data_IF_569463816671
#
_entry.id   IF_569463816671
#
_cell.length_a   1.000
_cell.length_b   1.000
_cell.length_c   1.000
_cell.angle_alpha   90.00
_cell.angle_beta   90.00
_cell.angle_gamma   90.00
#
_symmetry.space_group_name_H-M   'P 1'
#
loop_
_entity.id
_entity.type
_entity.pdbx_description
1 polymer ?
#
# COMPACT_ATOMS: atom_id res chain seq x y z
N UNK A 1 42.98 -9.20 -3.28
CA UNK A 1 41.69 -7.53 -3.91
C UNK A 1 40.41 -8.33 -3.35
N UNK A 2 40.19 -8.02 -2.09
CA UNK A 2 38.65 -8.58 -1.47
C UNK A 2 37.83 -7.77 -1.86
N UNK A 3 37.06 -8.42 -2.89
CA UNK A 3 35.66 -7.75 -2.95
C UNK A 3 35.04 -7.99 -1.99
N UNK A 4 34.09 -6.58 -1.18
CA UNK A 4 33.77 -6.39 -0.26
C UNK A 4 32.39 -7.00 -0.66
N UNK A 5 31.89 -8.18 0.16
CA UNK A 5 31.01 -8.79 0.50
C UNK A 5 29.84 -7.60 1.33
N UNK A 6 29.56 -6.85 0.73
CA UNK A 6 27.82 -6.08 1.43
C UNK A 6 27.25 -7.22 1.46
N UNK A 7 26.95 -7.41 3.42
CA UNK A 7 25.85 -7.85 3.93
C UNK A 7 24.90 -7.88 3.55
N UNK A 8 24.05 -8.51 3.57
CA UNK A 8 22.21 -8.83 2.46
C UNK A 8 21.43 -7.56 3.78
N UNK A 9 21.85 -7.46 4.85
CA UNK A 9 21.22 -6.58 5.54
C UNK A 9 21.89 -5.24 4.90
N UNK A 10 22.91 -4.93 4.98
CA UNK A 10 23.24 -3.49 3.94
C UNK A 10 22.83 -3.67 2.99
N UNK A 11 22.52 -4.78 1.87
CA UNK A 11 22.46 -4.50 0.85
C UNK A 11 20.50 -3.87 0.71
N UNK A 12 19.92 -4.66 1.68
CA UNK A 12 18.10 -3.69 2.31
C UNK A 12 18.34 -2.15 2.45
N UNK A 13 19.12 -1.98 2.93
CA UNK A 13 19.20 -1.10 4.36
C UNK A 13 19.26 0.21 2.90
N UNK A 14 20.08 -0.25 1.70
CA UNK A 14 20.43 0.86 0.78
C UNK A 14 19.31 0.53 -0.05
N UNK A 15 18.86 -0.32 -0.48
CA UNK A 15 17.58 -0.55 -1.64
C UNK A 15 16.73 0.40 -0.73
N UNK A 16 16.61 0.23 0.46
CA UNK A 16 15.13 1.08 1.39
C UNK A 16 15.74 2.87 1.14
N UNK A 17 17.12 3.28 1.37
CA UNK A 17 17.78 4.72 1.11
C UNK A 17 17.20 4.88 -0.28
N UNK A 18 18.27 4.19 -1.18
CA UNK A 18 17.88 4.71 -2.49
C UNK A 18 15.95 4.75 -3.23
N UNK A 19 15.28 4.48 -2.34
CA UNK A 19 13.81 4.78 -2.58
C UNK A 19 13.58 5.92 -3.31
N UNK A 20 14.39 6.63 -4.30
CA UNK A 20 13.83 8.12 -4.82
C UNK A 20 11.86 8.16 -4.78
N UNK A 21 11.44 8.97 -3.75
CA UNK A 21 10.24 9.41 -4.28
C UNK A 21 10.63 10.43 -5.56
N UNK A 22 10.59 9.88 -6.50
CA UNK A 22 10.97 10.58 -8.01
C UNK A 22 9.54 11.09 -7.75
N UNK A 23 8.71 11.88 -7.83
CA UNK A 23 7.77 12.91 -7.96
C UNK A 23 7.83 14.34 -9.21
N UNK A 24 7.76 13.91 -10.58
CA UNK A 24 7.89 15.28 -11.38
C UNK A 24 6.76 16.30 -10.86
N UNK A 25 6.72 16.80 -9.80
CA UNK A 25 5.85 18.15 -8.89
C UNK A 25 6.67 19.34 -9.19
N UNK A 26 6.58 19.62 -10.13
CA UNK A 26 6.80 20.86 -10.93
C UNK A 26 5.29 21.60 -11.13
N UNK A 27 4.59 20.49 -11.46
CA UNK A 27 3.13 21.52 -11.68
C UNK A 27 2.08 20.87 -10.94
N UNK A 28 2.18 20.29 -9.65
CA UNK A 28 1.19 20.67 -8.88
C UNK A 28 0.90 21.59 -7.10
N UNK A 29 0.76 22.71 -7.85
CA UNK A 29 0.04 23.72 -6.78
C UNK A 29 -1.39 23.51 -6.09
N UNK A 30 -0.34 22.80 -4.81
CA UNK A 30 -1.51 23.12 -3.81
C UNK A 30 -1.33 22.45 -1.92
N UNK A 31 -0.20 21.50 -2.29
CA UNK A 31 0.38 20.77 -1.13
C UNK A 31 0.80 21.69 0.15
N UNK A 32 -0.11 22.48 1.13
CA UNK A 32 0.58 23.48 1.87
C UNK A 32 1.91 22.87 2.54
N UNK A 33 1.53 21.50 2.57
CA UNK A 33 2.66 20.71 3.88
C UNK A 33 3.38 19.62 2.77
N UNK A 34 3.64 19.74 1.83
CA UNK A 34 4.29 18.89 0.40
C UNK A 34 6.01 18.33 2.03
N UNK A 35 6.67 19.44 1.91
CA UNK A 35 7.95 19.20 2.48
C UNK A 35 7.80 18.47 4.14
N UNK A 36 6.77 18.69 4.45
CA UNK A 36 6.22 18.16 5.97
C UNK A 36 6.17 16.59 5.79
N UNK A 37 5.44 16.30 4.58
CA UNK A 37 4.98 14.79 4.08
C UNK A 37 6.28 14.32 3.67
N UNK A 38 7.07 15.23 3.04
CA UNK A 38 8.36 14.29 2.35
C UNK A 38 9.13 13.66 3.43
N UNK A 39 9.38 15.16 4.38
CA UNK A 39 10.54 14.58 5.50
C UNK A 39 9.72 14.01 6.27
N UNK A 40 8.57 13.01 6.59
CA UNK A 40 7.76 12.37 7.12
C UNK A 40 8.32 11.05 6.52
N UNK A 41 8.20 10.86 5.48
CA UNK A 41 8.52 9.57 4.38
C UNK A 41 9.78 8.98 4.79
N UNK A 42 10.48 10.54 4.21
CA UNK A 42 12.03 10.12 4.51
C UNK A 42 12.87 9.62 6.06
N UNK A 43 12.49 10.15 7.07
CA UNK A 43 12.31 9.99 8.04
C UNK A 43 11.82 8.49 8.53
N UNK A 44 10.94 8.51 8.07
CA UNK A 44 10.91 6.62 7.88
C UNK A 44 11.18 5.98 7.48
N UNK A 45 11.44 6.43 5.99
CA UNK A 45 12.43 5.21 5.23
C UNK A 45 14.05 5.64 6.40
N UNK A 46 14.86 6.53 6.21
CA UNK A 46 15.58 6.34 7.16
C UNK A 46 15.88 5.67 8.51
N UNK A 47 14.90 5.59 9.41
CA UNK A 47 14.73 5.03 10.59
C UNK A 47 14.43 2.83 10.01
N UNK A 48 13.49 3.04 9.38
CA UNK A 48 13.46 1.51 8.58
C UNK A 48 14.78 0.86 7.92
N UNK A 49 15.67 1.36 7.70
CA UNK A 49 17.09 1.47 7.17
C UNK A 49 17.96 1.14 8.25
N UNK A 50 17.90 2.42 9.18
CA UNK A 50 19.17 2.07 10.29
C UNK A 50 18.38 1.14 11.33
N UNK A 51 17.21 0.52 11.53
CA UNK A 51 16.83 -0.13 12.32
C UNK A 51 17.49 -1.72 11.71
N UNK A 52 17.42 -1.81 10.00
CA UNK A 52 18.08 -3.33 8.97
C UNK A 52 19.13 -3.12 9.44
N UNK A 53 20.35 -2.06 9.55
CA UNK A 53 21.45 -2.09 9.39
C UNK A 53 21.95 -2.34 10.91
N UNK A 54 20.83 -2.15 11.93
CA UNK A 54 21.84 -2.03 13.50
C UNK A 54 21.21 -3.49 13.92
N UNK A 55 19.89 -4.06 13.04
CA UNK A 55 19.67 -5.29 13.59
C UNK A 55 20.71 -6.35 14.18
N UNK A 56 20.64 -6.72 15.45
CA UNK A 56 21.82 -7.85 16.14
C UNK A 56 22.17 -9.21 15.36
N UNK A 57 23.11 -9.30 14.74
CA UNK A 57 23.32 -10.67 14.10
C UNK A 57 23.07 -11.76 15.05
N UNK A 58 22.20 -12.02 15.77
CA UNK A 58 22.16 -13.33 16.45
C UNK A 58 20.53 -14.05 15.86
N UNK A 59 20.68 -15.07 15.55
CA UNK A 59 19.42 -15.85 14.63
C UNK A 59 17.93 -15.77 15.29
N UNK A 60 17.75 -15.53 16.51
CA UNK A 60 16.48 -15.54 17.79
C UNK A 60 16.04 -14.10 17.39
N UNK A 61 17.19 -12.88 17.31
CA UNK A 61 16.71 -11.99 17.18
C UNK A 61 16.25 -10.76 16.36
N UNK A 62 16.98 -11.58 15.13
CA UNK A 62 16.72 -11.19 13.71
C UNK A 62 14.70 -11.23 13.21
N UNK A 63 14.50 -12.24 13.77
CA UNK A 63 13.32 -13.00 13.19
C UNK A 63 12.13 -12.09 14.20
N UNK A 64 12.78 -11.86 15.51
CA UNK A 64 11.73 -10.87 16.60
C UNK A 64 11.74 -9.44 15.86
N UNK A 65 12.91 -8.94 15.74
CA UNK A 65 13.12 -7.53 14.79
C UNK A 65 12.43 -7.18 13.83
N UNK A 66 12.20 -8.41 12.84
CA UNK A 66 11.84 -8.26 11.57
C UNK A 66 10.45 -8.92 11.42
N UNK A 67 9.59 -9.33 12.50
CA UNK A 67 8.06 -9.39 12.67
C UNK A 67 7.49 -8.23 13.59
N UNK A 68 8.49 -7.60 14.27
CA UNK A 68 8.26 -6.17 14.76
C UNK A 68 8.01 -5.27 13.79
N UNK A 69 9.27 -4.78 12.84
CA UNK A 69 9.40 -4.45 11.48
C UNK A 69 8.34 -4.40 10.65
N UNK A 70 7.69 -5.72 10.73
CA UNK A 70 6.47 -6.17 9.57
C UNK A 70 5.27 -5.40 10.81
N UNK A 71 5.24 -5.55 11.90
CA UNK A 71 3.77 -4.90 12.59
C UNK A 71 3.73 -3.39 12.09
N UNK A 72 5.13 -2.87 12.09
CA UNK A 72 4.77 -1.42 12.60
C UNK A 72 4.68 -1.09 10.81
N UNK A 73 4.78 -1.52 9.81
CA UNK A 73 4.50 -1.37 8.47
C UNK A 73 3.21 -1.54 7.69
N UNK A 74 2.77 -2.50 8.89
CA UNK A 74 1.21 -3.30 9.05
C UNK A 74 0.15 -1.71 9.38
N UNK A 75 0.78 -0.98 10.23
CA UNK A 75 0.01 -0.15 11.41
C UNK A 75 0.59 1.11 10.41
N UNK A 76 1.17 1.29 9.63
CA UNK A 76 1.59 2.39 8.55
C UNK A 76 0.90 2.21 7.49
N UNK A 77 0.25 0.98 6.81
CA UNK A 77 -0.71 0.61 5.92
C UNK A 77 -2.30 1.48 6.42
N UNK A 78 -2.48 0.73 7.82
CA UNK A 78 -4.13 1.31 8.19
C UNK A 78 -3.65 2.73 8.21
N UNK A 79 -2.76 3.37 8.43
CA UNK A 79 -2.98 4.61 9.15
C UNK A 79 -2.69 5.59 7.61
N UNK A 80 -2.33 4.95 6.25
CA UNK A 80 -2.39 5.70 4.44
C UNK A 80 -4.10 5.22 4.82
N UNK A 81 -4.97 4.26 4.87
CA UNK A 81 -6.18 3.96 4.32
C UNK A 81 -6.71 5.12 5.21
N UNK A 82 -6.27 5.35 6.42
CA UNK A 82 -7.59 6.37 7.25
C UNK A 82 -7.40 7.72 6.55
N UNK A 83 -6.27 8.20 6.48
CA UNK A 83 -6.04 9.70 5.99
C UNK A 83 -6.33 9.52 4.35
N UNK A 84 -6.63 8.38 3.87
CA UNK A 84 -7.20 8.32 2.54
C UNK A 84 -8.73 8.47 2.73
N UNK A 85 -8.87 7.90 3.18
CA UNK A 85 -10.80 8.62 3.76
C UNK A 85 -10.92 9.68 4.45
N UNK A 86 -10.02 9.94 5.30
CA UNK A 86 -10.38 11.76 5.67
C UNK A 86 -10.07 13.04 4.68
N UNK A 87 -9.04 12.65 3.54
CA UNK A 87 -9.10 13.23 2.35
C UNK A 87 -10.26 13.26 1.62
N UNK A 88 -10.77 12.20 1.03
CA UNK A 88 -12.08 11.53 0.40
C UNK A 88 -13.54 12.86 0.96
N UNK A 89 -13.24 12.73 2.11
CA UNK A 89 -14.45 13.47 3.14
C UNK A 89 -14.50 14.69 2.57
N UNK A 90 -13.28 15.38 3.28
CA UNK A 90 -12.90 16.66 2.87
C UNK A 90 -12.59 16.80 1.26
N UNK A 91 -12.83 16.42 0.78
CA UNK A 91 -12.86 16.58 -0.60
C UNK A 91 -11.25 16.71 -1.38
N UNK A 92 -10.02 16.13 -0.85
CA UNK A 92 -9.17 16.23 -1.14
C UNK A 92 -8.53 15.35 -2.06
N UNK A 93 -9.21 15.44 -3.39
CA UNK A 93 -8.92 13.96 -4.23
C UNK A 93 -7.29 14.20 -4.46
N UNK A 94 -6.57 14.84 -4.16
CA UNK A 94 -5.08 14.69 -5.00
C UNK A 94 -4.69 14.49 -3.58
N UNK A 95 -4.74 14.39 -2.16
CA UNK A 95 -3.93 14.30 -1.02
C UNK A 95 -4.49 12.75 -1.17
N UNK A 96 -5.21 12.21 -1.26
CA UNK A 96 -6.28 10.66 -1.20
C UNK A 96 -5.59 10.10 -2.64
N UNK A 97 -5.02 10.48 -3.73
CA UNK A 97 -4.29 9.69 -4.85
C UNK A 97 -2.76 9.54 -4.14
N UNK A 98 -2.42 10.47 -3.78
CA UNK A 98 -0.81 10.37 -3.23
C UNK A 98 -0.81 9.21 -2.60
N UNK A 99 -1.62 9.08 -1.42
CA UNK A 99 -1.64 8.25 -0.37
C UNK A 99 -2.04 7.15 -1.16
N UNK A 100 -3.13 6.90 -2.02
CA UNK A 100 -3.41 5.43 -2.66
C UNK A 100 -1.70 4.86 -3.01
N UNK A 101 -1.06 5.93 -3.77
CA UNK A 101 -0.35 5.48 -4.21
C UNK A 101 0.97 4.91 -3.48
N UNK A 102 1.77 5.87 -2.21
CA UNK A 102 2.25 5.32 -1.13
C UNK A 102 1.55 4.03 -0.22
N UNK A 103 0.24 4.04 -0.26
CA UNK A 103 -0.15 2.61 -0.18
C UNK A 103 0.03 1.31 -0.48
N UNK A 104 0.03 1.40 -1.99
CA UNK A 104 0.52 0.49 -2.58
C UNK A 104 2.10 -0.09 -2.71
N UNK A 105 2.86 0.99 -2.27
CA UNK A 105 4.31 0.45 -2.04
C UNK A 105 4.35 -0.37 -0.96
N UNK A 106 3.74 0.44 -0.18
CA UNK A 106 3.52 -0.65 1.30
C UNK A 106 2.74 -1.74 1.22
N UNK A 107 1.82 -2.12 0.62
CA UNK A 107 0.97 -3.09 0.44
C UNK A 107 1.90 -4.28 -0.24
N UNK A 108 2.48 -3.65 -1.59
CA UNK A 108 3.44 -4.88 -1.79
C UNK A 108 5.07 -5.20 -0.74
N UNK A 109 5.29 -4.25 -0.32
CA UNK A 109 6.45 -4.79 0.33
C UNK A 109 5.75 -5.76 1.83
N UNK A 110 4.73 -5.44 2.19
CA UNK A 110 4.30 -6.17 3.33
C UNK A 110 3.61 -7.74 2.28
N UNK A 111 3.31 -7.98 1.46
CA UNK A 111 3.47 -8.91 0.71
C UNK A 111 4.39 -9.57 0.52
N UNK A 112 5.47 -9.08 -0.23
CA UNK A 112 6.78 -9.47 -0.45
C UNK A 112 7.47 -9.87 1.13
N UNK A 113 7.19 -9.73 1.95
CA UNK A 113 7.78 -10.11 3.13
C UNK A 113 7.14 -10.99 3.99
N UNK A 114 5.62 -11.20 3.39
CA UNK A 114 4.71 -12.27 3.97
C UNK A 114 4.94 -13.41 3.16
N UNK A 115 5.29 -13.89 1.94
CA UNK A 115 5.55 -14.00 0.64
C UNK A 115 4.25 -14.29 0.44
N UNK A 116 3.38 -13.38 -0.16
CA UNK A 116 2.11 -13.39 -0.30
C UNK A 116 1.99 -13.17 -1.91
N UNK A 117 1.32 -13.40 -2.94
CA UNK A 117 1.12 -12.60 -4.17
C UNK A 117 0.66 -11.20 -3.96
N UNK A 118 1.04 -10.40 -5.27
CA UNK A 118 0.13 -9.05 -5.35
C UNK A 118 -1.45 -9.19 -5.81
N UNK A 119 -1.39 -10.24 -6.11
CA UNK A 119 -3.33 -10.40 -6.49
C UNK A 119 -3.64 -10.99 -4.89
N UNK A 120 -3.68 -11.57 -3.91
CA UNK A 120 -3.57 -12.54 -2.90
C UNK A 120 -3.63 -10.99 -1.80
N UNK A 121 -2.59 -9.72 -2.00
CA UNK A 121 -2.50 -8.66 -1.31
C UNK A 121 -3.77 -7.52 -1.90
N UNK A 122 -4.37 -7.84 -3.19
CA UNK A 122 -5.00 -6.74 -4.45
C UNK A 122 -6.52 -7.38 -3.68
N UNK A 123 -6.73 -8.57 -3.19
CA UNK A 123 -7.82 -9.14 -2.66
C UNK A 123 -8.09 -8.67 -1.86
N UNK A 124 -6.76 -8.96 -0.57
CA UNK A 124 -7.26 -8.75 0.73
C UNK A 124 -7.50 -6.96 0.77
N UNK A 125 -7.15 -6.25 -0.24
CA UNK A 125 -7.27 -4.89 -0.22
C UNK A 125 -9.16 -4.34 -0.40
N UNK A 126 -9.13 -5.11 -1.35
CA UNK A 126 -10.75 -5.32 -1.94
C UNK A 126 -11.57 -5.62 -0.88
N UNK A 127 -11.53 -7.02 0.14
CA UNK A 127 -12.04 -7.29 1.15
C UNK A 127 -12.35 -5.84 2.27
N UNK A 128 -11.39 -5.28 2.39
CA UNK A 128 -11.03 -3.72 3.30
C UNK A 128 -11.91 -2.93 2.75
N UNK A 129 -12.24 -2.67 1.62
CA UNK A 129 -12.51 -1.57 0.96
C UNK A 129 -13.88 -1.64 1.00
N UNK A 130 -14.52 -2.87 0.73
CA UNK A 130 -15.90 -3.45 1.06
C UNK A 130 -16.73 -3.27 2.29
N UNK A 131 -15.75 -3.68 3.58
CA UNK A 131 -16.14 -3.52 4.74
C UNK A 131 -15.70 -2.05 5.22
N UNK A 132 -14.91 -1.27 5.07
CA UNK A 132 -15.20 0.52 4.83
C UNK A 132 -15.89 1.06 4.19
N UNK A 133 -17.20 0.73 3.14
CA UNK A 133 -17.21 1.37 2.27
C UNK A 133 -18.83 0.19 2.07
N UNK A 134 -19.58 -0.29 2.95
CA UNK A 134 -20.83 -0.90 2.81
C UNK A 134 -21.79 -0.69 1.72
N UNK A 135 -22.05 0.30 2.25
CA UNK A 135 -23.25 1.36 0.86
C UNK A 135 -22.81 1.15 -0.47
N UNK A 136 -21.30 1.68 -0.58
CA UNK A 136 -21.14 1.63 -2.20
C UNK A 136 -20.72 -0.09 -2.76
N UNK A 137 -20.60 -0.78 -1.67
CA UNK A 137 -20.58 -2.07 -2.13
C UNK A 137 -21.96 -2.69 -2.55
N UNK A 138 -22.77 -2.15 -1.60
CA UNK A 138 -24.12 -3.04 -2.24
C UNK A 138 -24.65 -2.36 -3.30
N UNK A 139 -23.89 -0.97 -3.72
CA UNK A 139 -24.51 -0.19 -4.77
C UNK A 139 -23.64 -1.01 -6.14
N UNK A 140 -22.54 -1.43 -6.08
CA UNK A 140 -21.74 -2.04 -6.90
C UNK A 140 -22.34 -3.29 -7.06
N UNK A 141 -23.07 -3.93 -6.81
CA UNK A 141 -23.89 -5.08 -7.12
C UNK A 141 -24.49 -4.87 -8.22
N UNK A 142 -25.33 -4.13 -8.23
CA UNK A 142 -26.42 -3.86 -9.07
C UNK A 142 -26.14 -2.15 -10.42
N UNK A 143 -24.77 -1.67 -10.02
CA UNK A 143 -24.17 -0.60 -10.64
C UNK A 143 -23.04 -0.26 -11.31
N UNK A 144 -22.67 -0.69 -12.46
CA UNK A 144 -21.46 -0.27 -13.25
C UNK A 144 -20.52 0.36 -12.45
N UNK A 145 -21.02 1.80 -12.70
CA UNK A 145 -20.15 3.18 -12.22
C UNK A 145 -19.69 2.83 -10.94
N UNK A 146 -20.63 2.22 -9.90
CA UNK A 146 -20.12 2.21 -8.11
C UNK A 146 -18.94 1.11 -8.88
N UNK A 147 -19.21 -0.37 -9.01
CA UNK A 147 -18.21 -1.23 -9.80
C UNK A 147 -17.05 -0.45 -10.17
N UNK A 148 -17.07 0.20 -11.13
CA UNK A 148 -16.17 0.75 -11.91
C UNK A 148 -14.98 1.43 -10.43
N UNK A 149 -15.86 2.24 -9.46
CA UNK A 149 -14.80 2.75 -8.19
C UNK A 149 -14.10 2.16 -7.59
N UNK A 150 -14.26 0.21 -7.25
CA UNK A 150 -13.30 -0.30 -6.93
C UNK A 150 -12.56 -1.08 -7.64
N UNK A 151 -12.92 -1.13 -9.27
CA UNK A 151 -11.81 -1.38 -9.72
C UNK A 151 -10.72 -0.42 -10.23
N UNK A 152 -11.25 1.42 -10.30
CA UNK A 152 -10.04 2.34 -10.06
C UNK A 152 -9.48 2.48 -8.70
N UNK A 153 -10.05 2.11 -7.39
CA UNK A 153 -9.29 1.70 -6.00
C UNK A 153 -8.39 0.85 -6.15
N UNK A 154 -8.73 -0.32 -6.29
CA UNK A 154 -7.42 -1.59 -6.78
C UNK A 154 -6.18 -1.35 -7.99
N UNK A 155 -6.82 -0.80 -9.04
CA UNK A 155 -5.81 -0.11 -10.01
C UNK A 155 -4.31 0.61 -9.21
N UNK A 156 -5.18 1.58 -8.40
CA UNK A 156 -4.61 3.29 -7.88
C UNK A 156 -3.22 2.53 -6.85
N UNK A 157 -3.67 1.11 -6.51
CA UNK A 157 -2.82 0.53 -5.37
C UNK A 157 -1.78 -0.57 -6.63
N UNK A 158 -2.81 -1.04 -7.22
CA UNK A 158 -1.48 -2.42 -8.19
C UNK A 158 -0.42 -1.76 -8.50
N UNK A 159 0.33 -2.50 -9.22
CA UNK A 159 2.14 -1.99 -9.42
C UNK A 159 2.64 -2.23 -10.70
N UNK A 160 0.57 -2.13 -11.21
CA UNK A 160 0.28 -2.15 -13.02
C UNK A 160 0.79 -3.75 -13.84
N UNK A 161 1.63 -4.65 -12.75
CA UNK A 161 1.69 -5.82 -13.38
C UNK A 161 0.48 -6.60 -13.90
N UNK A 162 -0.53 -6.30 -12.60
CA UNK A 162 -1.68 -7.18 -12.21
C UNK A 162 -2.60 -6.56 -13.84
N UNK A 163 -3.16 -7.60 -14.74
CA UNK A 163 -4.38 -7.37 -15.85
C UNK A 163 -5.56 -6.75 -15.06
N UNK A 164 -5.79 -5.68 -15.92
CA UNK A 164 -6.78 -4.90 -15.63
C UNK A 164 -8.01 -5.95 -15.60
N UNK A 165 -8.21 -6.91 -16.09
CA UNK A 165 -9.15 -7.85 -16.54
C UNK A 165 -9.57 -8.97 -15.31
N UNK A 166 -8.28 -9.32 -14.94
CA UNK A 166 -8.25 -10.17 -14.08
C UNK A 166 -8.49 -9.28 -12.57
N UNK A 167 -8.12 -8.04 -12.30
CA UNK A 167 -8.50 -6.54 -11.56
C UNK A 167 -10.11 -6.81 -11.50
N UNK A 168 -10.88 -6.29 -12.50
CA UNK A 168 -11.81 -6.40 -12.67
C UNK A 168 -12.67 -7.54 -12.90
N UNK A 169 -12.40 -8.91 -12.88
CA UNK A 169 -12.77 -10.33 -12.59
C UNK A 169 -12.66 -10.15 -11.18
N UNK A 170 -12.07 -9.83 -10.42
CA UNK A 170 -12.02 -10.11 -8.83
C UNK A 170 -12.87 -9.15 -8.32
N UNK A 171 -13.17 -8.15 -8.87
CA UNK A 171 -13.89 -6.98 -8.27
C UNK A 171 -15.29 -7.66 -8.46
N UNK A 172 -15.39 -8.00 -9.36
CA UNK A 172 -17.20 -8.79 -10.06
C UNK A 172 -16.98 -10.10 -9.04
N UNK A 173 -16.36 -11.16 -8.95
CA UNK A 173 -16.04 -12.37 -7.59
C UNK A 173 -16.82 -11.69 -6.39
N UNK A 174 -16.27 -10.28 -5.64
CA UNK A 174 -16.93 -9.99 -4.33
C UNK A 174 -17.88 -9.36 -4.09
N UNK A 175 -18.09 -8.84 -5.28
CA UNK A 175 -19.39 -7.76 -5.39
C UNK A 175 -20.38 -8.20 -6.28
N UNK A 176 -20.64 -9.45 -7.00
CA UNK A 176 -21.88 -10.20 -7.13
C UNK A 176 -22.88 -10.16 -6.07
N UNK A 177 -23.88 -10.06 -6.41
CA UNK A 177 -25.26 -10.43 -5.37
C UNK A 177 -25.04 -11.70 -4.95
N UNK A 178 -25.05 -12.24 -3.73
CA UNK A 178 -25.15 -13.13 -3.49
C UNK A 178 -26.44 -13.90 -3.80
N UNK A 179 -25.74 -14.73 -4.06
CA UNK A 179 -27.34 -15.67 -4.93
C UNK A 179 -27.91 -16.06 -4.17
N UNK A 180 -28.80 -15.54 -3.97
CA UNK A 180 -30.75 -15.89 -3.73
C UNK A 180 -30.85 -14.72 -2.00
N UNK A 181 -31.49 -13.38 -2.33
CA UNK A 181 -32.50 -13.28 -1.99
C UNK A 181 -33.78 -12.99 -2.75
N UNK A 182 -34.42 -13.71 -2.50
CA UNK A 182 -35.63 -13.64 -2.97
C UNK A 182 -36.44 -12.31 -3.34
N UNK A 183 -37.34 -12.25 -4.53
CA UNK A 183 -38.35 -11.03 -4.91
C UNK A 183 -39.73 -11.17 -3.21
#
# INVERSE_FOLDING_TARGET
MSLDKISAPQKTAEEIEKLKVEYNIADFFGLADWATFEAGILKGLKAAADFVRNAPSTPVDEMQSSADLLILVKLFSDTLQYYIRRDEKTGDSEGAALKRNTLGIVMNAIAKAEGASELSMLETHLKSLVISHPEKALLASIDDYSRTWFVAELTSVASGRVPLTEIEAMVSQHLMPAKGGAA
#
